data_IF_324977649965
#
_entry.id   IF_324977649965
#
_cell.length_a   1.000
_cell.length_b   1.000
_cell.length_c   1.000
_cell.angle_alpha   90.00
_cell.angle_beta   90.00
_cell.angle_gamma   90.00
#
_symmetry.space_group_name_H-M   'P 1'
#
loop_
_entity.id
_entity.type
_entity.pdbx_description
1 polymer ?
#
# COMPACT_ATOMS: atom_id res chain seq x y z
N UNK A 1 13.07 -11.59 4.76
CA UNK A 1 12.00 -10.65 5.57
C UNK A 1 10.99 -11.30 5.67
N UNK A 2 10.13 -11.34 7.04
CA UNK A 2 8.59 -11.43 6.80
C UNK A 2 7.72 -10.12 6.70
N UNK A 3 7.06 -10.20 5.39
CA UNK A 3 6.22 -9.36 4.61
C UNK A 3 4.90 -9.56 4.83
N UNK A 4 3.92 -8.95 5.06
CA UNK A 4 2.71 -9.01 5.44
C UNK A 4 1.94 -8.51 4.21
N UNK A 5 0.80 -8.06 4.35
CA UNK A 5 -0.31 -7.14 3.37
C UNK A 5 -1.51 -6.28 4.31
N UNK A 6 -1.34 -5.28 3.71
CA UNK A 6 -2.68 -4.16 4.37
C UNK A 6 -3.18 -3.89 3.04
N UNK A 7 -4.24 -2.78 3.42
CA UNK A 7 -5.43 -2.24 2.69
C UNK A 7 -5.90 -1.11 3.37
N UNK A 8 -6.65 0.06 2.51
CA UNK A 8 -7.45 1.37 3.54
C UNK A 8 -8.31 0.99 3.49
N UNK A 9 -8.79 -0.51 4.16
CA UNK A 9 -10.00 -0.96 4.84
C UNK A 9 -10.22 -0.11 6.36
N UNK A 10 -11.17 -0.72 7.20
CA UNK A 10 -11.41 -0.01 8.52
C UNK A 10 -10.66 -1.21 9.41
N UNK A 11 -10.54 -2.09 9.24
CA UNK A 11 -10.12 -3.21 9.96
C UNK A 11 -8.41 -3.57 9.63
N UNK A 12 -7.84 -3.16 8.53
CA UNK A 12 -6.22 -3.12 8.69
C UNK A 12 -5.85 -1.56 8.70
N UNK A 13 -6.65 -0.59 8.56
CA UNK A 13 -6.22 0.92 9.55
C UNK A 13 -7.05 1.50 10.34
N UNK A 14 -7.89 0.66 11.11
CA UNK A 14 -8.10 1.09 12.14
C UNK A 14 -8.99 2.02 12.34
N UNK A 15 -9.87 1.75 11.31
CA UNK A 15 -10.73 3.61 11.39
C UNK A 15 -12.28 2.89 11.29
N UNK A 16 -13.13 3.77 11.48
CA UNK A 16 -14.80 3.30 11.29
C UNK A 16 -15.66 4.43 10.91
N UNK A 17 -16.58 4.15 10.58
CA UNK A 17 -17.36 5.11 9.67
C UNK A 17 -18.26 5.40 11.24
N UNK A 18 -18.67 7.05 10.79
CA UNK A 18 -19.23 7.59 12.07
C UNK A 18 -19.22 7.89 12.91
N UNK A 19 -19.25 8.93 14.04
CA UNK A 19 -18.86 9.39 15.24
C UNK A 19 -20.34 8.55 16.55
N UNK A 20 -20.37 8.20 17.66
CA UNK A 20 -21.08 8.46 18.56
C UNK A 20 -21.13 9.72 19.13
N UNK A 21 -20.56 10.39 18.79
CA UNK A 21 -20.84 11.95 19.50
C UNK A 21 -22.00 12.49 18.37
N UNK A 22 -22.64 11.94 17.47
CA UNK A 22 -23.78 12.38 16.38
C UNK A 22 -24.12 11.06 16.54
N UNK A 23 -24.53 10.19 17.62
CA UNK A 23 -25.29 8.83 17.58
C UNK A 23 -24.75 8.11 15.97
N UNK A 24 -23.76 7.79 14.94
CA UNK A 24 -22.98 7.45 13.92
C UNK A 24 -23.85 7.72 12.95
N UNK A 25 -24.91 8.56 13.11
CA UNK A 25 -25.72 9.78 12.07
C UNK A 25 -24.86 9.89 10.70
N UNK A 26 -23.71 10.51 10.74
CA UNK A 26 -22.51 10.94 10.28
C UNK A 26 -21.53 9.88 9.26
N UNK A 27 -22.14 9.37 8.53
CA UNK A 27 -21.83 7.78 8.06
C UNK A 27 -20.97 8.49 6.95
N UNK A 28 -21.22 9.26 6.67
CA UNK A 28 -19.55 9.91 5.17
C UNK A 28 -18.40 10.02 5.72
N UNK A 29 -18.49 10.48 7.21
CA UNK A 29 -16.89 10.57 8.35
C UNK A 29 -16.66 9.23 8.60
N UNK A 30 -14.94 9.62 8.34
CA UNK A 30 -14.42 8.52 8.78
C UNK A 30 -13.64 8.53 10.09
N UNK A 31 -13.62 8.00 11.67
CA UNK A 31 -12.32 8.27 12.69
C UNK A 31 -11.72 7.00 12.77
N UNK A 32 -10.62 7.61 13.43
CA UNK A 32 -9.64 6.65 14.00
C UNK A 32 -10.09 5.78 15.29
N UNK A 33 -9.98 4.50 15.54
CA UNK A 33 -11.00 4.21 16.38
C UNK A 33 -9.92 2.99 17.49
N UNK A 34 -8.31 3.21 16.92
CA UNK A 34 -6.86 2.79 17.59
C UNK A 34 -6.19 3.52 18.17
N UNK A 35 -5.56 3.42 19.02
CA UNK A 35 -3.97 4.40 18.91
C UNK A 35 -5.11 5.93 20.02
N UNK A 36 -3.20 6.64 20.07
CA UNK A 36 -3.51 8.09 21.04
C UNK A 36 -4.47 8.93 20.29
N UNK A 37 -4.44 8.83 19.02
CA UNK A 37 -5.44 9.91 17.95
C UNK A 37 -7.11 8.96 17.75
N UNK A 38 -7.42 8.04 18.68
CA UNK A 38 -8.49 7.80 19.14
C UNK A 38 -10.12 9.11 18.62
N UNK A 39 -11.03 8.65 17.76
CA UNK A 39 -11.79 9.93 17.57
C UNK A 39 -11.38 10.58 16.50
N UNK A 40 -10.56 11.26 16.40
CA UNK A 40 -10.17 11.66 15.07
C UNK A 40 -10.49 11.31 13.62
N UNK A 41 -10.35 12.36 13.30
CA UNK A 41 -10.64 12.18 11.89
C UNK A 41 -9.68 11.56 10.72
N UNK A 42 -10.47 10.08 9.97
CA UNK A 42 -9.12 9.41 9.46
C UNK A 42 -8.96 10.10 7.86
N UNK A 43 -7.67 10.34 7.70
CA UNK A 43 -7.18 10.72 5.96
C UNK A 43 -7.46 9.94 5.53
N UNK A 44 -7.05 8.66 5.71
CA UNK A 44 -5.91 7.65 4.44
C UNK A 44 -4.85 7.64 3.90
N UNK A 45 -4.18 8.83 4.41
CA UNK A 45 -3.04 9.07 3.66
C UNK A 45 -1.95 7.86 4.57
N UNK A 46 -0.36 7.80 4.34
CA UNK A 46 0.60 7.48 4.48
C UNK A 46 1.40 8.47 5.08
N UNK A 47 2.13 7.68 6.13
CA UNK A 47 2.74 8.42 6.89
C UNK A 47 4.07 9.66 6.60
N UNK A 48 4.45 9.37 4.66
CA UNK A 48 4.55 10.45 4.20
C UNK A 48 3.87 11.49 3.57
N UNK A 49 2.92 11.26 3.87
CA UNK A 49 1.36 12.22 3.43
C UNK A 49 1.16 11.50 2.39
N UNK A 50 1.79 10.50 1.37
CA UNK A 50 0.82 10.21 -0.16
C UNK A 50 -0.32 9.59 -0.27
N UNK A 51 -1.34 9.44 -0.99
CA UNK A 51 -2.07 8.41 -0.79
C UNK A 51 -1.64 6.83 -1.35
N UNK A 52 -1.59 5.87 -0.89
CA UNK A 52 -1.43 4.71 -0.24
C UNK A 52 -1.55 3.87 -1.87
N UNK A 53 -0.56 2.73 -2.93
CA UNK A 53 -1.05 2.39 -4.23
C UNK A 53 -0.51 1.33 -4.63
N UNK A 54 -0.83 0.66 -4.82
CA UNK A 54 -0.39 -0.95 -5.53
C UNK A 54 0.83 -0.66 -6.23
N UNK A 55 1.55 -1.38 -6.66
CA UNK A 55 2.30 -0.81 -7.77
C UNK A 55 1.69 -1.40 -9.10
N UNK A 56 1.80 -0.90 -9.95
CA UNK A 56 1.51 -0.84 -11.35
C UNK A 56 2.35 -1.29 -12.59
N UNK A 57 2.60 -2.59 -13.15
CA UNK A 57 3.81 -2.67 -14.15
C UNK A 57 3.86 -1.90 -15.13
N UNK A 58 4.70 -1.49 -15.74
CA UNK A 58 4.62 -0.44 -16.88
C UNK A 58 4.11 -0.94 -18.45
N UNK A 59 4.87 -0.81 -19.51
CA UNK A 59 4.37 -1.48 -21.21
C UNK A 59 5.20 -2.78 -21.03
N UNK A 60 6.27 -2.73 -20.62
CA UNK A 60 7.66 -3.81 -21.06
C UNK A 60 7.59 -4.76 -19.28
N UNK A 61 6.33 -5.33 -19.40
CA UNK A 61 5.82 -6.35 -18.29
C UNK A 61 5.58 -7.47 -18.71
N UNK A 62 5.35 -8.66 -17.89
CA UNK A 62 4.73 -9.98 -18.19
C UNK A 62 3.37 -10.00 -18.72
N UNK A 63 2.64 -8.77 -18.03
CA UNK A 63 0.54 -8.57 -18.21
C UNK A 63 0.89 -8.28 -19.69
N UNK A 64 2.06 -7.45 -20.28
CA UNK A 64 1.64 -7.00 -21.52
C UNK A 64 2.32 -8.53 -22.80
N UNK A 65 2.92 -8.96 -21.76
CA UNK A 65 3.59 -10.10 -22.94
C UNK A 65 2.12 -11.43 -23.05
N UNK A 66 1.18 -11.44 -21.91
CA UNK A 66 0.77 -12.12 -21.87
C UNK A 66 -0.84 -11.90 -22.65
N UNK A 67 -0.99 -10.33 -22.87
CA UNK A 67 -2.08 -9.47 -23.40
C UNK A 67 -1.21 -8.48 -24.41
N UNK A 68 -0.76 -9.25 -25.50
CA UNK A 68 -0.37 -8.23 -26.48
C UNK A 68 -1.18 -7.45 -27.25
N UNK A 69 -2.54 -7.94 -27.57
CA UNK A 69 -3.18 -6.91 -28.23
C UNK A 69 -3.69 -6.11 -27.67
N UNK A 70 -3.81 -6.07 -26.45
CA UNK A 70 -3.74 -4.05 -25.50
C UNK A 70 -3.05 -3.46 -25.64
N UNK A 71 -1.74 -3.95 -25.75
CA UNK A 71 -0.82 -2.97 -26.59
C UNK A 71 -1.49 -1.55 -27.41
N UNK A 72 -2.23 -1.81 -29.02
CA UNK A 72 -2.15 -0.47 -29.33
C UNK A 72 -3.66 -0.05 -28.41
N UNK A 73 -4.45 -0.63 -27.82
CA UNK A 73 -5.56 0.16 -26.82
C UNK A 73 -4.58 1.38 -25.90
N UNK A 74 -3.74 0.47 -25.39
CA UNK A 74 -2.42 0.88 -23.74
C UNK A 74 -2.28 2.83 -24.85
N UNK A 75 -2.03 2.66 -25.87
CA UNK A 75 -1.09 3.52 -26.62
C UNK A 75 -1.72 4.57 -26.89
N UNK A 76 -2.97 4.01 -27.52
CA UNK A 76 -3.96 5.23 -27.92
C UNK A 76 -4.32 5.74 -26.84
N UNK A 77 -5.38 5.23 -25.82
CA UNK A 77 -6.51 5.73 -24.94
C UNK A 77 -5.70 5.74 -23.85
N UNK A 78 -4.30 5.45 -23.59
CA UNK A 78 -3.88 4.97 -21.74
C UNK A 78 -2.73 5.57 -21.76
N UNK A 79 -2.30 6.29 -22.33
CA UNK A 79 -0.73 7.10 -22.54
C UNK A 79 0.17 6.98 -21.27
N UNK A 80 -0.67 7.38 -19.92
CA UNK A 80 -0.12 7.01 -18.75
C UNK A 80 0.02 6.18 -17.86
N UNK A 81 -0.78 4.80 -18.59
CA UNK A 81 -0.73 3.15 -18.58
C UNK A 81 0.88 2.71 -18.83
N UNK A 82 1.94 3.47 -19.02
CA UNK A 82 3.16 2.91 -19.94
C UNK A 82 4.12 3.17 -19.27
N UNK A 83 4.21 3.95 -18.23
CA UNK A 83 5.28 3.90 -17.35
C UNK A 83 4.84 2.89 -15.69
N UNK A 84 5.79 2.18 -15.13
CA UNK A 84 5.56 1.88 -14.14
C UNK A 84 5.17 2.65 -12.77
N UNK A 85 4.52 2.49 -12.09
CA UNK A 85 4.89 2.99 -10.62
C UNK A 85 4.88 2.17 -9.55
N UNK A 86 5.75 2.58 -8.53
CA UNK A 86 6.21 1.52 -7.27
C UNK A 86 5.31 1.59 -6.52
N UNK A 87 4.77 0.63 -5.87
CA UNK A 87 4.03 0.40 -4.90
C UNK A 87 4.75 1.18 -3.37
N UNK A 88 3.03 1.51 -2.70
CA UNK A 88 3.78 2.13 -1.19
C UNK A 88 4.06 0.77 -0.12
N UNK A 89 4.90 0.77 0.73
CA UNK A 89 5.43 -0.25 1.31
C UNK A 89 5.53 0.42 2.90
N UNK A 90 4.90 -0.05 3.88
CA UNK A 90 5.23 0.52 5.48
C UNK A 90 6.27 -0.31 5.85
N UNK A 91 7.07 0.57 6.41
CA UNK A 91 7.99 -0.56 7.14
C UNK A 91 8.80 0.76 8.20
N UNK A 92 9.82 0.21 9.83
CA UNK A 92 10.31 0.87 10.22
C UNK A 92 11.37 2.37 10.09
N UNK A 93 11.19 3.11 9.75
CA UNK A 93 11.66 4.31 9.17
C UNK A 93 12.97 4.26 9.54
N UNK A 94 13.22 3.89 10.94
CA UNK A 94 14.84 4.12 12.05
C UNK A 94 15.90 2.93 11.06
N UNK A 95 15.23 1.97 10.82
CA UNK A 95 16.20 1.13 9.50
C UNK A 95 16.13 1.71 7.98
N UNK A 96 14.64 1.29 7.34
CA UNK A 96 14.13 2.08 5.97
C UNK A 96 13.57 3.44 5.82
N UNK A 97 14.34 5.23 5.96
CA UNK A 97 13.66 5.80 5.31
C UNK A 97 12.80 5.82 4.42
N UNK A 98 11.55 7.20 4.29
CA UNK A 98 11.50 7.36 3.25
C UNK A 98 12.03 7.34 2.28
N UNK A 99 11.16 6.93 0.80
CA UNK A 99 11.70 7.14 -0.35
C UNK A 99 12.52 6.40 -0.67
N UNK A 100 13.10 5.09 0.44
CA UNK A 100 13.77 3.96 0.26
C UNK A 100 13.14 2.95 -0.74
N UNK A 101 13.67 2.66 -1.35
CA UNK A 101 12.95 1.58 -2.94
C UNK A 101 13.88 0.39 -2.62
N UNK A 102 12.48 -0.42 -2.74
CA UNK A 102 12.73 -2.04 -2.49
C UNK A 102 12.26 -2.86 -3.74
N UNK A 103 12.68 -4.14 -4.06
CA UNK A 103 11.82 -5.40 -5.22
C UNK A 103 11.20 -6.44 -4.35
N UNK A 104 10.04 -6.45 -4.22
CA UNK A 104 9.81 -7.79 -3.57
C UNK A 104 9.22 -8.90 -4.37
N UNK A 105 9.78 -10.07 -4.37
CA UNK A 105 9.15 -11.19 -5.67
C UNK A 105 7.91 -11.47 -5.35
N UNK A 106 6.72 -11.25 -6.23
CA UNK A 106 5.15 -11.45 -6.27
C UNK A 106 4.60 -10.19 -5.91
N UNK A 107 5.52 -9.11 -5.88
CA UNK A 107 4.64 -8.05 -5.62
C UNK A 107 5.08 -6.86 -6.83
N UNK A 108 6.20 -6.49 -6.81
CA UNK A 108 7.50 -5.94 -7.34
C UNK A 108 7.78 -5.08 -6.88
N UNK A 109 8.17 -3.35 -7.97
CA UNK A 109 9.05 -2.33 -6.93
C UNK A 109 7.82 -2.01 -6.38
N UNK A 110 8.75 -1.11 -4.93
CA UNK A 110 8.26 -0.48 -4.42
C UNK A 110 8.84 0.55 -2.90
N UNK A 111 8.15 1.66 -2.22
CA UNK A 111 8.73 2.72 -1.83
C UNK A 111 8.20 2.33 -0.40
N UNK A 112 9.17 2.67 0.15
CA UNK A 112 8.95 3.18 1.60
C UNK A 112 8.26 4.54 1.68
N UNK A 113 6.81 4.67 2.37
CA UNK A 113 5.96 5.77 2.75
C UNK A 113 5.15 5.64 3.50
N UNK A 114 5.07 4.17 4.72
CA UNK A 114 3.95 4.57 5.68
C UNK A 114 4.92 3.92 6.51
N UNK A 115 4.65 3.49 7.48
CA UNK A 115 4.82 3.36 8.82
C UNK A 115 3.49 2.98 9.64
N UNK A 116 3.74 1.19 10.58
CA UNK A 116 2.62 0.74 10.94
C UNK A 116 3.14 0.70 12.74
N UNK A 117 2.66 0.67 13.49
CA UNK A 117 2.66 0.39 14.93
C UNK A 117 3.30 -0.73 15.12
N UNK A 118 2.68 -1.63 14.20
CA UNK A 118 3.31 -3.06 14.18
C UNK A 118 4.35 -3.52 13.53
N UNK A 119 4.80 -2.72 12.70
CA UNK A 119 5.65 -2.93 11.90
C UNK A 119 6.90 -2.38 12.25
N UNK A 120 7.82 -2.99 12.94
CA UNK A 120 8.93 -2.58 13.74
C UNK A 120 10.47 -3.53 13.56
N UNK A 121 11.15 -3.05 13.10
CA UNK A 121 12.94 -3.84 13.45
C UNK A 121 13.12 -3.84 11.70
N UNK A 122 14.36 -4.50 10.83
CA UNK A 122 14.68 -4.28 10.13
C UNK A 122 14.25 -5.69 8.87
N UNK A 123 13.72 -6.55 9.50
CA UNK A 123 12.86 -7.59 8.84
C UNK A 123 11.37 -7.64 8.53
N UNK A 124 11.04 -6.51 8.72
CA UNK A 124 9.53 -6.43 8.76
C UNK A 124 8.59 -5.86 7.65
N UNK A 125 7.86 -6.08 7.01
CA UNK A 125 7.54 -5.33 6.35
C UNK A 125 5.66 -5.32 5.80
N UNK A 126 5.08 -4.55 5.37
CA UNK A 126 3.86 -4.40 5.06
C UNK A 126 3.62 -3.97 3.63
N UNK A 127 3.10 -4.94 3.20
CA UNK A 127 2.96 -4.49 1.49
C UNK A 127 1.56 -3.74 1.05
N UNK A 128 0.91 -2.64 0.83
CA UNK A 128 -0.43 -2.16 0.32
C UNK A 128 -0.95 -2.72 -1.02
N UNK A 129 -1.98 -3.16 -0.52
CA UNK A 129 -2.84 -3.42 -1.46
C UNK A 129 -4.15 -2.54 -1.55
N UNK A 130 -4.87 -2.25 -2.96
CA UNK A 130 -6.12 -1.82 -2.95
C UNK A 130 -7.36 -2.31 -2.51
N UNK A 131 -7.13 -3.71 -2.57
CA UNK A 131 -8.11 -4.65 -2.18
C UNK A 131 -8.03 -5.51 -0.71
N UNK A 132 -9.23 -5.90 0.08
CA UNK A 132 -8.55 -6.50 1.25
C UNK A 132 -8.60 -8.03 0.81
N UNK A 133 -9.13 -8.69 -0.29
CA UNK A 133 -9.12 -9.77 -1.02
C UNK A 133 -7.47 -10.07 -1.36
N UNK A 134 -6.87 -8.81 -2.16
CA UNK A 134 -5.71 -8.90 -2.62
C UNK A 134 -4.59 -9.17 -1.28
N UNK A 135 -5.25 -8.31 -0.23
CA UNK A 135 -3.88 -8.01 1.04
C UNK A 135 -3.91 -9.53 1.90
N UNK A 136 -5.49 -9.97 1.58
CA UNK A 136 -5.68 -11.69 2.35
C UNK A 136 -5.16 -12.87 1.84
N UNK A 137 -4.75 -12.49 0.22
CA UNK A 137 -4.44 -13.66 -0.74
C UNK A 137 -2.45 -13.79 -0.48
N UNK A 138 -1.88 -12.02 -0.32
CA UNK A 138 -1.18 -12.28 0.05
C UNK A 138 -0.44 -12.97 0.88
N UNK A 139 -0.95 -12.92 2.23
CA UNK A 139 -0.89 -12.85 3.63
C UNK A 139 0.35 -13.00 4.21
N UNK A 140 0.62 -13.64 5.02
CA UNK A 140 2.30 -13.53 5.76
C UNK A 140 3.22 -14.38 5.30
N UNK A 141 4.50 -14.35 4.75
CA UNK A 141 5.74 -14.75 4.72
C UNK A 141 6.47 -14.32 4.56
N UNK A 142 7.35 -15.43 4.46
CA UNK A 142 9.32 -14.56 4.32
C UNK A 142 9.47 -14.47 3.09
N UNK A 143 10.01 -13.82 2.36
CA UNK A 143 10.75 -13.62 1.23
C UNK A 143 11.55 -12.60 1.45
N UNK A 144 12.54 -13.00 -0.11
CA UNK A 144 13.58 -12.26 -0.17
C UNK A 144 13.78 -11.06 -0.41
N UNK A 145 14.12 -10.21 0.13
CA UNK A 145 13.32 -8.81 -0.51
C UNK A 145 14.65 -7.98 -0.75
N UNK A 146 15.02 -7.31 -1.96
CA UNK A 146 16.29 -6.72 -2.40
C UNK A 146 15.31 -5.32 -2.58
N UNK A 147 16.77 -4.66 -1.73
CA UNK A 147 17.02 -3.32 -1.46
C UNK A 147 17.61 -2.26 -2.40
N UNK A 148 17.21 -1.65 -3.02
CA UNK A 148 17.52 -0.84 -4.44
C UNK A 148 18.72 0.46 -4.16
N UNK A 149 17.97 1.13 -3.40
CA UNK A 149 18.26 2.61 -2.67
C UNK A 149 17.75 3.04 -1.73
N UNK A 150 18.46 3.17 -0.52
CA UNK A 150 18.33 3.78 0.34
C UNK A 150 18.02 5.38 1.01
#
# INVERSE_FOLDING_TARGET
MEVTAYCGCGQCCCWERGSWKYLKLDVWNRYITKGKNKGKPYSGLTASGTKPHTPRPGLFSVDSVRHPWMIPVRIAFFPWLLLPRDGTIAADTRYYPFGTRMYIPGYGRGVIEDRGSAIKGPSRLDLYFSSHGRALNWGRKKVKVVVEKK
#
